data_IF_930772882370
#
_entry.id   IF_930772882370
#
_cell.length_a   1.000
_cell.length_b   1.000
_cell.length_c   1.000
_cell.angle_alpha   90.00
_cell.angle_beta   90.00
_cell.angle_gamma   90.00
#
_symmetry.space_group_name_H-M   'P 1'
#
loop_
_entity.id
_entity.type
_entity.pdbx_description
1 polymer ?
#
# COMPACT_ATOMS: atom_id res chain seq x y z
N UNK A 1 13.80 18.94 -6.30
CA UNK A 1 12.71 19.97 -6.51
C UNK A 1 11.13 19.21 -6.91
N UNK A 2 11.52 18.31 -8.17
CA UNK A 2 10.50 18.09 -8.65
C UNK A 2 9.33 17.23 -7.86
N UNK A 3 10.62 15.81 -7.55
CA UNK A 3 10.30 15.13 -6.49
C UNK A 3 9.42 15.50 -5.80
N UNK A 4 10.02 16.23 -4.93
CA UNK A 4 9.09 16.80 -3.52
C UNK A 4 7.58 17.51 -3.19
N UNK A 5 7.47 17.81 -5.10
CA UNK A 5 6.32 18.73 -4.99
C UNK A 5 4.90 17.30 -4.99
N UNK A 6 5.00 16.14 -6.17
CA UNK A 6 4.37 14.80 -6.55
C UNK A 6 4.74 14.48 -5.15
N UNK A 7 5.48 14.14 -4.31
CA UNK A 7 5.37 13.49 -2.82
C UNK A 7 4.32 13.74 -1.98
N UNK A 8 4.30 15.09 -2.20
CA UNK A 8 3.41 15.95 -1.60
C UNK A 8 2.13 15.62 -1.34
N UNK A 9 2.05 15.83 -2.58
CA UNK A 9 0.22 15.71 -3.09
C UNK A 9 0.18 14.04 -3.12
N UNK A 10 0.88 12.91 -3.78
CA UNK A 10 0.54 11.99 -3.43
C UNK A 10 0.41 11.51 -1.95
N UNK A 11 1.05 11.47 -0.94
CA UNK A 11 0.79 11.60 0.53
C UNK A 11 -0.76 12.37 0.70
N UNK A 12 -1.10 13.48 0.83
CA UNK A 12 -2.32 13.83 0.67
C UNK A 12 -3.58 12.92 0.16
N UNK A 13 -3.40 12.64 -0.92
CA UNK A 13 -3.91 11.49 -2.06
C UNK A 13 -4.47 10.65 -1.08
N UNK A 14 -3.65 9.74 -0.40
CA UNK A 14 -3.47 8.45 0.04
C UNK A 14 -4.06 8.66 1.38
N UNK A 15 -3.79 10.16 1.73
CA UNK A 15 -4.18 9.66 3.68
C UNK A 15 -3.00 9.54 4.23
N UNK A 16 -1.90 9.09 3.82
CA UNK A 16 -0.49 8.54 4.42
C UNK A 16 0.41 9.37 5.16
N UNK A 17 0.91 8.72 5.87
CA UNK A 17 2.36 9.36 6.80
C UNK A 17 2.94 9.98 5.97
N UNK A 18 4.18 10.45 6.28
CA UNK A 18 5.14 12.40 5.94
C UNK A 18 6.27 11.46 6.02
N UNK A 19 6.40 10.17 6.80
CA UNK A 19 7.49 9.42 6.81
C UNK A 19 7.31 7.72 5.50
N UNK A 20 6.46 7.87 4.87
CA UNK A 20 6.75 7.08 3.67
C UNK A 20 7.05 6.90 2.66
N UNK A 21 8.18 6.01 2.36
CA UNK A 21 9.46 6.61 1.32
C UNK A 21 8.35 6.85 -0.20
N UNK A 22 9.02 8.07 -1.03
CA UNK A 22 8.35 7.90 -2.41
C UNK A 22 8.07 7.08 -3.25
N UNK A 23 9.00 6.31 -3.60
CA UNK A 23 8.38 5.26 -3.99
C UNK A 23 7.71 4.27 -3.95
N UNK A 24 7.32 4.21 -2.72
CA UNK A 24 6.21 3.50 -1.91
C UNK A 24 4.67 4.24 -2.23
N UNK A 25 4.42 5.69 -2.15
CA UNK A 25 3.61 6.23 -2.40
C UNK A 25 2.99 6.68 -3.70
N UNK A 26 3.92 6.66 -4.78
CA UNK A 26 4.09 6.44 -6.12
C UNK A 26 2.93 5.20 -6.67
N UNK A 27 3.92 4.00 -5.76
CA UNK A 27 3.09 2.56 -6.50
C UNK A 27 1.55 2.76 -5.73
N UNK A 28 1.50 2.86 -4.18
CA UNK A 28 0.34 2.97 -3.43
C UNK A 28 -0.97 3.82 -4.64
N UNK A 29 -0.17 5.30 -4.57
CA UNK A 29 -1.59 5.52 -5.55
C UNK A 29 -1.66 5.30 -7.13
N UNK A 30 -0.90 4.82 -7.60
CA UNK A 30 -0.82 3.61 -9.35
C UNK A 30 -0.22 5.38 -10.15
N UNK A 31 1.06 6.15 -9.24
CA UNK A 31 1.26 6.89 -10.16
C UNK A 31 2.74 6.96 -10.53
N UNK A 32 2.99 7.06 -11.86
CA UNK A 32 4.45 7.29 -11.67
C UNK A 32 5.34 8.17 -11.61
N UNK A 33 6.66 7.87 -10.95
CA UNK A 33 7.42 9.08 -11.73
C UNK A 33 7.35 10.39 -12.11
N UNK A 34 7.09 11.52 -11.53
CA UNK A 34 6.98 12.53 -12.44
C UNK A 34 8.39 12.71 -13.69
N UNK A 35 9.17 11.98 -13.26
CA UNK A 35 10.40 12.16 -14.17
C UNK A 35 9.98 11.28 -15.73
N UNK A 36 9.41 10.13 -15.37
CA UNK A 36 8.50 9.25 -16.22
C UNK A 36 7.44 9.81 -17.10
N UNK A 37 6.61 10.51 -16.31
CA UNK A 37 5.37 11.54 -16.86
C UNK A 37 5.96 12.45 -17.95
N UNK A 38 7.38 13.22 -17.52
CA UNK A 38 7.84 14.32 -18.34
C UNK A 38 8.47 13.79 -19.87
N UNK A 39 9.19 12.63 -19.52
CA UNK A 39 9.73 12.20 -20.47
C UNK A 39 8.68 11.48 -21.51
N UNK A 40 7.37 11.15 -20.87
CA UNK A 40 6.69 10.54 -21.85
C UNK A 40 5.83 11.71 -22.83
N UNK A 41 5.55 13.03 -22.04
CA UNK A 41 4.95 13.69 -22.38
C UNK A 41 6.28 14.75 -23.62
N UNK A 42 7.37 14.56 -23.22
CA UNK A 42 8.44 14.92 -23.91
C UNK A 42 7.97 13.65 -25.82
N UNK A 43 8.19 12.52 -25.76
CA UNK A 43 8.06 11.96 -26.50
C UNK A 43 6.50 11.64 -27.28
N UNK A 44 5.63 12.47 -26.59
CA UNK A 44 4.33 12.40 -27.63
C UNK A 44 4.25 13.98 -28.10
N UNK A 45 5.11 14.70 -27.77
CA UNK A 45 5.38 16.25 -28.54
C UNK A 45 5.88 15.41 -29.44
N UNK A 46 6.31 15.07 -29.68
CA UNK A 46 7.75 15.18 -31.16
C UNK A 46 6.87 13.86 -32.40
N UNK A 47 5.84 13.60 -31.72
CA UNK A 47 4.89 12.65 -33.01
C UNK A 47 4.37 13.58 -33.84
N UNK A 48 4.44 13.39 -34.88
CA UNK A 48 3.59 14.19 -36.20
C UNK A 48 2.06 13.93 -36.18
N UNK A 49 1.01 14.75 -36.48
CA UNK A 49 -0.08 15.09 -36.37
C UNK A 49 -0.86 13.80 -37.03
N UNK A 50 -1.61 12.88 -36.55
CA UNK A 50 -2.23 11.68 -37.09
C UNK A 50 -2.28 10.36 -36.20
N UNK A 51 -1.07 10.02 -35.40
CA UNK A 51 -1.18 8.94 -34.92
C UNK A 51 -1.34 8.36 -33.85
N UNK A 52 -2.12 9.86 -33.16
CA UNK A 52 -1.51 10.35 -31.83
C UNK A 52 -2.63 8.64 -31.19
N UNK A 53 -3.45 8.34 -31.48
CA UNK A 53 -4.24 7.03 -30.64
C UNK A 53 -3.19 6.05 -29.84
N UNK A 54 -2.88 5.02 -31.14
CA UNK A 54 -1.77 3.63 -30.85
C UNK A 54 -0.33 4.24 -30.50
N UNK A 55 -0.12 5.05 -30.91
CA UNK A 55 0.86 5.93 -30.12
C UNK A 55 1.28 6.05 -28.64
N UNK A 56 0.29 6.85 -28.07
CA UNK A 56 -0.22 6.80 -26.98
C UNK A 56 0.04 5.74 -26.54
N UNK A 57 -0.80 4.83 -26.28
CA UNK A 57 -0.77 4.14 -25.71
C UNK A 57 0.84 2.78 -25.80
N UNK A 58 1.07 3.21 -26.75
CA UNK A 58 2.43 2.73 -26.78
C UNK A 58 3.51 3.25 -25.67
N UNK A 59 3.79 4.80 -25.87
CA UNK A 59 4.26 5.18 -25.06
C UNK A 59 4.25 5.45 -23.60
N UNK A 60 2.96 4.84 -23.01
CA UNK A 60 2.66 4.45 -21.85
C UNK A 60 2.65 3.67 -21.52
N UNK A 61 2.55 2.18 -22.09
CA UNK A 61 3.41 1.22 -22.20
C UNK A 61 4.57 0.79 -21.96
N UNK A 62 5.06 2.23 -22.77
CA UNK A 62 7.11 2.43 -22.40
C UNK A 62 7.10 3.05 -20.83
N UNK A 63 6.15 3.92 -20.57
CA UNK A 63 6.30 4.55 -18.96
C UNK A 63 6.36 3.22 -18.39
N UNK A 64 5.26 2.57 -18.45
CA UNK A 64 4.78 1.58 -17.42
C UNK A 64 6.16 0.76 -17.07
N UNK A 65 6.29 0.03 -17.94
CA UNK A 65 7.67 -0.94 -18.16
C UNK A 65 8.85 -0.26 -17.49
N UNK A 66 9.39 1.34 -17.75
CA UNK A 66 10.45 2.01 -17.01
C UNK A 66 10.40 1.73 -15.59
N UNK A 67 8.86 2.05 -15.56
CA UNK A 67 8.72 2.27 -14.00
C UNK A 67 8.65 1.24 -13.52
N UNK A 68 8.09 -0.01 -13.87
CA UNK A 68 8.35 -1.34 -13.42
C UNK A 68 9.58 -1.79 -13.04
N UNK A 69 10.68 -1.40 -13.61
CA UNK A 69 12.46 -1.82 -14.17
C UNK A 69 12.56 -1.43 -12.35
N UNK A 70 12.37 0.31 -12.64
CA UNK A 70 13.07 1.07 -10.99
C UNK A 70 12.17 0.16 -10.15
N UNK A 71 11.12 -0.13 -10.01
CA UNK A 71 10.12 -0.61 -8.70
C UNK A 71 10.90 -2.07 -8.36
N UNK A 72 11.02 -2.82 -9.67
CA UNK A 72 11.41 -4.33 -8.75
C UNK A 72 13.00 -3.78 -8.43
N UNK A 73 13.94 -2.98 -9.03
CA UNK A 73 15.40 -2.83 -8.62
C UNK A 73 15.65 -1.78 -7.45
N UNK A 74 14.72 -1.43 -6.85
CA UNK A 74 14.28 -0.24 -5.43
C UNK A 74 14.25 -1.30 -4.35
N UNK A 75 15.45 -0.67 -3.41
CA UNK A 75 16.42 -1.48 -2.44
C UNK A 75 16.00 -0.07 -1.34
N UNK A 76 16.02 -0.94 -0.16
CA UNK A 76 16.19 -0.17 1.16
C UNK A 76 14.61 0.23 1.77
N UNK A 77 13.71 0.55 0.98
CA UNK A 77 12.89 1.03 1.80
C UNK A 77 11.61 0.09 1.09
N UNK A 78 10.27 0.51 1.25
CA UNK A 78 8.93 -0.20 0.93
C UNK A 78 9.13 -1.25 0.69
N UNK A 79 10.11 -2.28 1.28
CA UNK A 79 10.06 -3.73 1.41
C UNK A 79 8.59 -4.54 1.46
N UNK A 80 7.43 -4.16 1.99
CA UNK A 80 6.46 -4.80 2.41
C UNK A 80 5.18 -4.27 0.91
N UNK A 81 5.25 -2.97 0.68
CA UNK A 81 4.62 -2.75 -0.33
C UNK A 81 5.05 -3.30 -1.64
N UNK A 82 6.34 -3.66 -1.49
CA UNK A 82 6.75 -4.41 -3.06
C UNK A 82 6.88 -6.10 -3.01
N UNK A 83 6.68 -6.33 -1.59
CA UNK A 83 6.23 -7.90 -1.44
C UNK A 83 4.98 -8.04 -2.06
N UNK A 84 3.49 -6.91 -1.68
CA UNK A 84 2.29 -7.66 -2.31
C UNK A 84 2.05 -6.83 -3.77
N UNK A 85 2.85 -5.92 -3.90
CA UNK A 85 2.55 -5.18 -5.36
C UNK A 85 3.83 -5.32 -6.17
N UNK A 86 3.98 -6.29 -6.52
CA UNK A 86 5.00 -6.69 -7.44
C UNK A 86 5.03 -6.41 -9.14
N UNK A 87 3.55 -6.74 -9.23
CA UNK A 87 3.54 -5.83 -11.14
C UNK A 87 2.37 -4.93 -10.56
N UNK A 88 2.94 -4.05 -11.13
CA UNK A 88 2.38 -2.62 -11.49
C UNK A 88 1.65 -2.36 -12.72
N UNK A 89 1.13 -2.93 -13.94
CA UNK A 89 0.00 -2.93 -14.56
C UNK A 89 -1.00 -3.34 -13.92
N UNK A 90 -1.46 -4.48 -13.28
CA UNK A 90 -2.76 -4.93 -12.66
C UNK A 90 -2.93 -3.90 -11.62
N UNK A 91 -1.97 -3.71 -10.57
CA UNK A 91 -2.34 -2.44 -9.85
C UNK A 91 -3.12 -0.88 -10.32
N UNK A 92 -2.14 -0.33 -11.27
CA UNK A 92 -2.45 0.82 -11.93
C UNK A 92 -3.83 0.70 -12.83
N UNK A 93 -3.78 -0.32 -13.11
CA UNK A 93 -5.24 0.01 -14.58
C UNK A 93 -6.48 -0.23 -13.45
N UNK A 94 -6.14 -1.18 -12.15
CA UNK A 94 -7.94 -1.09 -11.49
C UNK A 94 -8.58 0.72 -11.09
N UNK A 95 -9.37 0.25 -11.74
CA UNK A 95 -9.84 1.51 -11.78
C UNK A 95 -10.76 1.87 -10.38
N UNK A 96 -11.47 0.38 -9.86
CA UNK A 96 -12.16 0.79 -8.50
C UNK A 96 -11.44 1.19 -7.18
N UNK A 97 -10.21 1.31 -7.41
CA UNK A 97 -8.99 1.32 -6.39
C UNK A 97 -9.37 2.50 -5.55
N UNK A 98 -9.69 2.12 -4.16
CA UNK A 98 -9.80 3.57 -2.90
C UNK A 98 -9.12 3.49 -1.65
N UNK A 99 -8.42 4.73 -2.22
CA UNK A 99 -7.46 4.62 -0.56
C UNK A 99 -8.23 5.10 0.25
N UNK A 100 -7.70 4.85 1.37
CA UNK A 100 -8.26 5.52 3.06
C UNK A 100 -7.29 5.44 3.89
N UNK A 101 -7.20 5.99 4.54
CA UNK A 101 -6.14 6.07 5.95
C UNK A 101 -6.06 5.05 6.46
N UNK A 102 -6.77 3.73 7.10
CA UNK A 102 -6.13 2.48 7.53
C UNK A 102 -5.82 1.42 5.74
N UNK A 103 -6.44 1.61 4.58
CA UNK A 103 -5.92 0.84 3.36
C UNK A 103 -4.66 1.15 3.18
N UNK A 104 -4.05 2.52 2.99
CA UNK A 104 -3.15 3.12 3.18
C UNK A 104 -2.30 2.76 4.12
N UNK A 105 -2.32 3.03 4.82
CA UNK A 105 -1.41 1.51 6.62
C UNK A 105 -1.30 0.51 6.17
N UNK A 106 -1.87 0.06 6.09
CA UNK A 106 -2.00 -1.49 5.54
C UNK A 106 -1.02 -1.85 4.23
N UNK A 107 -1.06 -1.35 3.20
CA UNK A 107 -0.24 -1.20 1.75
C UNK A 107 1.03 -0.95 1.91
N UNK A 108 1.42 0.03 2.82
CA UNK A 108 2.56 0.67 3.31
C UNK A 108 3.16 -0.10 4.27
N UNK A 109 2.66 -0.33 4.94
CA UNK A 109 3.30 -1.40 6.42
C UNK A 109 3.61 0.09 7.29
N UNK A 110 2.21 1.29 7.64
CA UNK A 110 2.77 2.36 8.47
C UNK A 110 1.50 2.07 9.48
N UNK A 111 2.12 2.96 10.22
CA UNK A 111 0.81 3.10 11.20
C UNK A 111 0.69 2.61 12.60
N UNK A 112 -0.56 1.53 12.72
CA UNK A 112 -0.22 1.07 13.57
C UNK A 112 0.09 -0.21 13.75
N UNK A 113 1.14 -0.38 13.69
CA UNK A 113 2.18 -1.64 13.58
C UNK A 113 3.67 -1.55 14.48
N UNK A 114 3.69 -2.04 15.27
CA UNK A 114 4.73 -2.19 16.61
C UNK A 114 6.09 -1.90 15.76
N UNK A 115 6.00 -2.64 14.90
CA UNK A 115 8.02 -2.58 13.74
C UNK A 115 7.73 -1.34 13.16
N UNK A 116 6.64 -0.83 12.68
CA UNK A 116 6.73 0.80 12.20
C UNK A 116 6.75 2.00 13.70
N UNK A 117 6.03 1.75 14.71
CA UNK A 117 5.90 2.71 15.69
C UNK A 117 7.53 2.49 16.34
N UNK A 118 7.75 1.32 16.32
CA UNK A 118 9.42 1.50 17.29
C UNK A 118 10.57 1.83 16.36
N UNK A 119 10.36 1.96 14.72
CA UNK A 119 11.30 2.64 13.91
C UNK A 119 11.20 3.87 13.90
N UNK A 120 10.45 4.79 14.56
CA UNK A 120 9.66 5.95 14.95
C UNK A 120 10.03 6.41 16.30
N UNK A 121 10.44 5.99 17.37
CA UNK A 121 10.93 5.91 18.52
C UNK A 121 9.58 5.82 19.64
N UNK A 122 8.55 5.62 18.92
CA UNK A 122 7.32 5.50 19.37
C UNK A 122 6.65 4.16 20.65
N UNK A 123 7.53 3.19 20.32
CA UNK A 123 7.27 1.71 20.83
C UNK A 123 8.62 1.54 21.50
N UNK A 124 8.88 1.06 22.34
CA UNK A 124 9.94 0.27 22.97
C UNK A 124 10.98 -0.76 22.09
N UNK A 125 9.12 -1.87 21.68
CA UNK A 125 9.31 -2.94 21.19
C UNK A 125 8.64 -3.11 19.66
N UNK A 126 8.84 -4.35 19.18
CA UNK A 126 8.03 -4.33 17.61
C UNK A 126 7.71 -5.71 18.13
N UNK A 127 6.94 -5.92 19.39
CA UNK A 127 5.98 -7.43 19.10
C UNK A 127 4.57 -7.06 18.93
N UNK A 128 3.95 -8.02 18.61
CA UNK A 128 2.31 -7.91 18.51
C UNK A 128 1.70 -8.26 20.24
N UNK A 129 1.13 -7.16 21.12
CA UNK A 129 0.80 -7.02 22.05
C UNK A 129 -0.62 -8.13 21.83
N UNK A 130 -0.87 -8.95 21.77
CA UNK A 130 -1.72 -10.03 21.07
C UNK A 130 -1.03 -11.29 21.58
N UNK A 131 0.14 -11.37 20.82
CA UNK A 131 1.01 -12.63 20.30
C UNK A 131 2.53 -13.00 20.37
N UNK A 132 2.80 -11.81 20.90
CA UNK A 132 4.56 -11.53 20.60
C UNK A 132 5.37 -11.86 19.45
N UNK A 133 4.64 -11.95 18.12
CA UNK A 133 5.34 -11.65 17.15
C UNK A 133 5.61 -10.85 16.72
N UNK A 134 6.28 -10.44 15.43
CA UNK A 134 6.70 -9.41 14.92
C UNK A 134 5.55 -8.45 14.50
N UNK A 135 5.18 -7.29 14.68
CA UNK A 135 4.06 -6.82 14.52
C UNK A 135 4.17 -5.58 12.92
N UNK A 136 4.00 -6.37 11.76
CA UNK A 136 3.79 -5.93 11.09
C UNK A 136 2.53 -6.29 10.01
N UNK A 137 2.43 -5.59 8.79
CA UNK A 137 1.29 -5.86 8.02
C UNK A 137 1.38 -7.07 7.80
N UNK A 138 1.98 -7.77 7.31
CA UNK A 138 1.94 -9.23 7.41
C UNK A 138 1.67 -10.08 8.29
N UNK A 139 2.24 -9.57 9.36
CA UNK A 139 2.14 -10.61 10.83
C UNK A 139 0.17 -9.89 10.93
N UNK A 140 -0.52 -8.93 10.89
CA UNK A 140 -0.85 -8.48 11.77
C UNK A 140 -2.60 -8.72 10.50
N UNK A 141 -2.38 -8.78 9.42
CA UNK A 141 -3.67 -8.97 8.39
C UNK A 141 -3.99 -10.68 8.67
N UNK A 142 -2.45 -11.33 7.77
CA UNK A 142 -2.70 -12.51 7.39
C UNK A 142 -2.78 -13.58 8.11
N UNK A 143 -1.82 -13.61 9.62
CA UNK A 143 -1.07 -14.09 10.32
C UNK A 143 -1.36 -14.19 11.72
N UNK A 144 -1.65 -12.80 12.52
CA UNK A 144 -2.18 -12.80 13.30
C UNK A 144 -3.56 -13.38 14.25
N UNK A 145 -3.31 -14.38 15.56
CA UNK A 145 -4.26 -15.30 15.68
C UNK A 145 -5.62 -14.61 16.41
N UNK A 146 -5.19 -13.16 16.83
CA UNK A 146 -6.35 -12.31 17.48
C UNK A 146 -7.39 -11.84 16.05
N UNK A 147 -6.71 -12.00 15.20
CA UNK A 147 -8.10 -11.73 13.87
C UNK A 147 -8.38 -12.76 13.12
N UNK A 148 -8.19 -14.25 13.75
CA UNK A 148 -8.56 -15.27 12.95
C UNK A 148 -9.89 -15.97 12.89
N UNK A 149 -10.73 -14.77 13.80
CA UNK A 149 -12.29 -14.99 13.52
C UNK A 149 -12.50 -14.19 11.92
N UNK A 150 -12.44 -13.09 12.09
CA UNK A 150 -12.72 -11.99 10.95
C UNK A 150 -12.35 -12.21 10.14
N UNK A 151 -10.55 -12.53 9.82
CA UNK A 151 -10.31 -13.11 8.48
C UNK A 151 -10.93 -14.73 8.00
N UNK A 152 -10.88 -15.68 8.71
CA UNK A 152 -12.00 -16.80 8.39
C UNK A 152 -13.52 -16.33 8.00
N UNK A 153 -14.41 -15.39 8.57
CA UNK A 153 -15.50 -14.72 7.95
C UNK A 153 -15.39 -14.18 6.47
N UNK A 154 -14.12 -13.74 6.71
CA UNK A 154 -13.40 -12.72 5.55
C UNK A 154 -13.82 -14.20 3.96
N UNK A 155 -12.81 -14.64 4.29
CA UNK A 155 -12.42 -15.60 3.71
C UNK A 155 -13.30 -16.50 3.31
N UNK A 156 -14.46 -16.98 3.64
CA UNK A 156 -15.61 -17.55 3.59
C UNK A 156 -16.32 -16.72 2.49
N UNK A 157 -16.61 -15.60 3.10
CA UNK A 157 -17.43 -14.73 2.25
C UNK A 157 -16.60 -14.51 0.38
N UNK A 158 -15.18 -14.33 0.76
CA UNK A 158 -14.53 -14.21 -0.71
C UNK A 158 -14.73 -15.73 -1.43
N UNK A 159 -14.48 -17.21 -0.74
CA UNK A 159 -14.58 -18.78 -1.46
C UNK A 159 -12.82 -18.16 -1.59
N UNK A 160 -11.77 -17.62 -0.81
CA UNK A 160 -10.19 -17.58 -0.47
C UNK A 160 -9.80 -17.64 0.28
N UNK A 161 -8.64 -18.31 0.60
CA UNK A 161 -7.79 -17.76 1.74
C UNK A 161 -6.63 -16.87 1.13
N UNK A 162 -6.74 -15.95 1.70
CA UNK A 162 -5.97 -14.44 1.55
C UNK A 162 -4.81 -14.44 2.29
N UNK A 163 -3.80 -14.21 1.71
CA UNK A 163 -2.04 -14.03 2.29
C UNK A 163 -1.28 -13.17 1.79
N UNK A 164 0.02 -12.51 2.35
CA UNK A 164 0.75 -12.03 1.54
C UNK A 164 0.84 -12.11 0.00
N UNK A 165 0.83 -13.22 -0.81
CA UNK A 165 1.29 -13.63 -1.91
C UNK A 165 0.34 -13.32 -3.08
N UNK A 166 -1.42 -13.27 -2.19
CA UNK A 166 -2.58 -13.03 -3.21
C UNK A 166 -3.35 -11.89 -3.06
N UNK A 167 -3.10 -11.40 -1.40
CA UNK A 167 -3.92 -10.23 -1.17
C UNK A 167 -4.33 -9.08 -1.85
N UNK A 168 -3.30 -8.76 -3.04
CA UNK A 168 -3.30 -8.02 -3.96
C UNK A 168 -4.28 -8.40 -5.09
N UNK A 169 -4.17 -9.54 -5.41
CA UNK A 169 -4.92 -10.06 -6.78
C UNK A 169 -6.10 -9.72 -6.56
N UNK A 170 -6.75 -10.37 -5.44
CA UNK A 170 -7.95 -10.53 -4.53
C UNK A 170 -8.88 -9.07 -4.35
N UNK A 171 -7.96 -8.67 -3.92
CA UNK A 171 -8.19 -6.63 -4.06
C UNK A 171 -8.58 -6.06 -5.24
N UNK A 172 -7.87 -6.32 -6.08
CA UNK A 172 -8.08 -6.00 -7.84
C UNK A 172 -8.78 -6.40 -8.51
N UNK A 173 -9.41 -7.38 -8.19
CA UNK A 173 -10.32 -8.27 -8.74
C UNK A 173 -11.88 -7.87 -9.21
N UNK A 174 -12.29 -7.24 -8.29
CA UNK A 174 -13.60 -6.47 -8.56
C UNK A 174 -13.97 -5.43 -7.02
N UNK A 175 -14.80 -4.85 -7.69
CA UNK A 175 -15.00 -3.72 -6.67
C UNK A 175 -15.83 -4.31 -4.99
N UNK A 176 -16.43 -5.30 -5.39
CA UNK A 176 -16.89 -5.89 -4.11
C UNK A 176 -15.77 -6.50 -2.96
N UNK A 177 -14.71 -7.63 -3.73
CA UNK A 177 -13.36 -7.99 -3.21
C UNK A 177 -12.65 -6.51 -2.80
N UNK A 178 -12.54 -5.79 -3.45
CA UNK A 178 -11.94 -4.29 -2.88
C UNK A 178 -12.77 -3.88 -1.40
N UNK A 179 -14.09 -3.94 -1.36
CA UNK A 179 -14.75 -3.36 -0.35
C UNK A 179 -14.93 -4.48 0.91
N UNK A 180 -14.58 -6.05 0.94
CA UNK A 180 -14.47 -6.85 1.75
C UNK A 180 -13.30 -6.47 2.39
N UNK A 181 -11.81 -6.69 1.88
CA UNK A 181 -11.06 -6.74 2.04
C UNK A 181 -10.67 -5.14 2.79
N UNK A 182 -11.02 -4.65 2.23
CA UNK A 182 -10.97 -2.83 2.97
C UNK A 182 -11.68 -2.74 4.07
N UNK A 183 -12.58 -3.23 4.27
CA UNK A 183 -13.68 -3.29 5.49
C UNK A 183 -13.21 -3.96 6.80
N UNK A 184 -12.37 -5.19 6.17
CA UNK A 184 -11.63 -6.35 7.23
C UNK A 184 -10.49 -5.40 7.99
N UNK A 185 -9.49 -5.45 7.22
CA UNK A 185 -8.13 -4.07 7.17
C UNK A 185 -8.44 -2.54 7.95
N UNK A 186 -9.82 -2.33 7.94
CA UNK A 186 -9.92 -0.96 8.73
C UNK A 186 -10.49 -1.82 9.92
N UNK A 187 -11.67 -3.04 10.45
CA UNK A 187 -12.27 -3.28 11.27
C UNK A 187 -10.82 -3.69 12.06
N UNK A 188 -9.98 -4.15 11.70
CA UNK A 188 -8.79 -4.59 12.62
C UNK A 188 -7.93 -3.20 13.10
N UNK A 189 -7.49 -2.71 11.81
CA UNK A 189 -6.60 -1.21 12.69
C UNK A 189 -6.78 -0.34 13.23
N UNK A 190 -8.40 -0.42 13.33
CA UNK A 190 -9.38 0.03 14.29
C UNK A 190 -9.25 -0.11 15.70
N UNK A 191 -9.71 -1.35 15.75
CA UNK A 191 -10.00 -1.85 17.04
C UNK A 191 -8.49 -2.09 17.70
N UNK A 192 -7.13 -2.19 16.85
CA UNK A 192 -5.62 -2.46 16.94
C UNK A 192 -5.05 -1.04 17.71
N UNK A 193 -5.72 0.07 17.21
CA UNK A 193 -5.85 1.85 17.29
C UNK A 193 -6.52 1.66 18.84
N UNK A 194 -7.31 1.40 19.38
CA UNK A 194 -8.29 1.10 20.41
C UNK A 194 -7.85 0.84 21.69
N UNK A 195 -6.90 -0.82 21.62
CA UNK A 195 -6.13 -1.68 22.29
C UNK A 195 -4.84 -1.25 22.14
N UNK A 196 -4.40 -0.52 21.72
CA UNK A 196 -2.51 0.26 22.34
C UNK A 196 -2.89 1.15 22.99
N UNK A 197 -3.49 2.17 22.60
CA UNK A 197 -4.73 3.44 23.83
C UNK A 197 -4.75 2.86 25.32
N UNK A 198 -5.41 2.04 24.91
CA UNK A 198 -5.93 1.42 26.45
C UNK A 198 -4.48 0.81 27.45
N UNK A 199 -3.90 0.19 26.70
CA UNK A 199 -2.59 -0.39 27.14
C UNK A 199 -1.61 0.74 28.06
N UNK A 200 -1.27 1.94 27.07
CA UNK A 200 -0.41 3.16 27.34
C UNK A 200 -1.28 4.07 28.22
N UNK A 201 -2.51 3.88 28.51
CA UNK A 201 -3.38 4.34 29.54
C UNK A 201 -2.77 3.08 30.92
N UNK A 202 -3.13 2.44 31.03
CA UNK A 202 -2.83 1.72 32.26
C UNK A 202 -1.43 1.73 32.46
N UNK A 203 -0.61 1.77 31.75
CA UNK A 203 1.19 1.84 32.07
C UNK A 203 1.84 2.85 32.15
N UNK A 204 0.49 4.44 32.50
CA UNK A 204 0.95 5.24 32.60
C UNK A 204 0.46 5.43 34.13
N UNK A 205 -0.46 4.76 34.61
CA UNK A 205 -1.32 4.97 35.95
C UNK A 205 -0.33 3.99 36.96
N UNK A 206 0.47 3.36 36.53
CA UNK A 206 1.23 2.77 37.58
C UNK A 206 2.28 2.56 37.68
#
# INVERSE_FOLDING_TARGET
MLLGIQRKALLRIASAYRTISTSAIQVVTGTPPLSLLVEERYRLYHIENGQLPAVKNREIETTLRKWQEIWRDHTGTAAWTKAIIQDLLPWVSCEHKKLDFFVTQFLTGHGYFRYYTKRMGITEDDKCMYCGGIDTAEHTIPICDRWSQWRQELQEELDVRIGRENIINVLIRDVSNWGKVCNFVKKVLQKKKVDEREIEQVEIVI
#
